data_IF_519928367805
#
_entry.id   IF_519928367805
#
_cell.length_a   1.000
_cell.length_b   1.000
_cell.length_c   1.000
_cell.angle_alpha   90.00
_cell.angle_beta   90.00
_cell.angle_gamma   90.00
#
_symmetry.space_group_name_H-M   'P 1'
#
loop_
_entity.id
_entity.type
_entity.pdbx_description
1 polymer ?
#
# COMPACT_ATOMS: atom_id res chain seq x y z
N UNK A 1 8.65 11.65 19.06
CA UNK A 1 8.20 10.26 17.87
C UNK A 1 9.62 10.01 16.71
N UNK A 2 9.72 9.24 17.11
CA UNK A 2 11.40 8.53 16.20
C UNK A 2 11.28 8.04 15.17
N UNK A 3 11.62 8.78 13.72
CA UNK A 3 11.45 8.29 12.48
C UNK A 3 12.66 6.99 12.45
N UNK A 4 11.79 5.56 12.11
CA UNK A 4 12.38 4.48 11.54
C UNK A 4 12.08 4.20 10.45
N UNK A 5 13.36 3.66 10.10
CA UNK A 5 13.81 3.81 8.78
C UNK A 5 13.12 3.16 7.48
N UNK A 6 13.73 3.98 6.33
CA UNK A 6 12.63 3.52 4.83
C UNK A 6 12.88 1.83 4.60
N UNK A 7 11.99 0.84 4.54
CA UNK A 7 12.51 -0.43 4.28
C UNK A 7 11.08 -1.04 3.80
N UNK A 8 10.07 -0.50 3.36
CA UNK A 8 9.13 -0.88 2.74
C UNK A 8 8.04 0.07 1.72
N UNK A 9 8.65 -0.31 0.44
CA UNK A 9 7.91 0.56 -0.23
C UNK A 9 6.13 0.30 -0.04
N UNK A 10 5.73 -0.75 0.35
CA UNK A 10 4.05 -1.05 0.02
C UNK A 10 3.59 -0.34 1.51
N UNK A 11 4.38 0.25 2.43
CA UNK A 11 3.66 1.18 3.47
C UNK A 11 3.80 2.67 2.27
N UNK A 12 4.73 2.90 1.87
CA UNK A 12 4.82 4.15 0.73
C UNK A 12 4.11 4.13 -0.29
N UNK A 13 3.27 3.19 -1.03
CA UNK A 13 2.91 2.86 -2.03
C UNK A 13 1.06 3.00 -1.40
N UNK A 14 0.83 3.02 0.10
CA UNK A 14 -0.55 2.72 0.02
C UNK A 14 -0.90 4.03 1.02
N UNK A 15 0.38 5.03 1.13
CA UNK A 15 0.23 6.16 1.96
C UNK A 15 -0.08 5.93 3.47
N UNK A 16 0.53 4.87 4.35
CA UNK A 16 0.21 4.23 5.27
C UNK A 16 1.23 4.66 6.22
N UNK A 17 1.26 4.60 7.50
CA UNK A 17 2.69 4.47 8.39
C UNK A 17 2.24 3.16 8.62
N UNK A 18 4.15 2.64 8.95
CA UNK A 18 4.32 1.25 9.37
C UNK A 18 3.70 0.74 10.81
N UNK A 19 2.88 1.54 11.37
CA UNK A 19 2.39 1.39 12.69
C UNK A 19 0.74 1.10 12.33
N UNK A 20 0.21 1.42 10.97
CA UNK A 20 -1.12 1.67 10.34
C UNK A 20 -1.73 0.37 10.88
N UNK A 21 -3.07 0.19 11.36
CA UNK A 21 -3.74 -0.86 11.42
C UNK A 21 -4.62 -1.51 9.70
N UNK A 22 -4.95 -2.78 9.84
CA UNK A 22 -5.51 -3.31 9.02
C UNK A 22 -6.96 -2.05 8.29
N UNK A 23 -7.46 -1.65 8.88
CA UNK A 23 -8.58 -0.57 9.02
C UNK A 23 -8.02 0.46 8.20
N UNK A 24 -6.68 0.90 8.57
CA UNK A 24 -6.20 2.08 7.80
C UNK A 24 -5.59 1.77 6.27
N UNK A 25 -5.01 0.90 6.54
CA UNK A 25 -4.45 -0.03 4.73
C UNK A 25 -5.66 -0.05 4.08
N UNK A 26 -6.81 -0.37 4.50
CA UNK A 26 -7.52 -0.70 3.72
C UNK A 26 -8.96 0.29 3.60
N UNK A 27 -8.50 1.52 4.44
CA UNK A 27 -9.60 2.82 3.79
C UNK A 27 -8.56 3.64 2.65
N UNK A 28 -7.58 3.80 3.10
CA UNK A 28 -6.39 4.32 2.21
C UNK A 28 -5.93 3.27 0.88
N UNK A 29 -5.77 2.22 0.67
CA UNK A 29 -6.67 1.31 -0.44
C UNK A 29 -6.98 1.98 -1.28
N UNK A 30 -8.43 2.00 -0.81
CA UNK A 30 -9.93 2.64 -1.11
C UNK A 30 -9.82 3.55 -1.88
N UNK A 31 -9.02 4.97 -0.60
CA UNK A 31 -8.67 6.30 -1.60
C UNK A 31 -7.76 6.10 -2.63
N UNK A 32 -6.82 5.41 -2.36
CA UNK A 32 -5.74 5.49 -3.72
C UNK A 32 -6.41 4.53 -4.86
N UNK A 33 -6.74 3.43 -4.54
CA UNK A 33 -7.37 3.13 -5.77
C UNK A 33 -8.16 4.28 -6.59
N UNK A 34 -9.06 4.78 -6.12
CA UNK A 34 -10.09 6.26 -6.81
C UNK A 34 -9.35 7.00 -7.68
N UNK A 35 -7.83 7.11 -7.40
CA UNK A 35 -6.84 8.14 -7.72
C UNK A 35 -6.13 7.68 -8.78
N UNK A 36 -5.56 6.51 -8.19
CA UNK A 36 -4.81 5.80 -9.31
C UNK A 36 -5.54 4.87 -10.40
N UNK A 37 -7.07 4.93 -10.18
CA UNK A 37 -7.94 4.46 -11.15
C UNK A 37 -7.22 4.75 -12.35
N UNK A 38 -7.33 3.81 -13.83
CA UNK A 38 -6.95 3.66 -14.71
C UNK A 38 -7.62 4.81 -15.56
N UNK A 39 -9.30 4.37 -15.28
CA UNK A 39 -10.09 5.02 -16.28
C UNK A 39 -9.86 6.65 -16.60
N UNK A 40 -9.34 7.27 -15.03
CA UNK A 40 -9.09 8.59 -14.80
C UNK A 40 -8.02 9.19 -15.33
N UNK A 41 -6.65 7.97 -15.13
CA UNK A 41 -5.19 7.94 -15.54
C UNK A 41 -5.00 7.22 -16.82
N UNK A 42 -4.73 7.58 -17.29
CA UNK A 42 -4.29 6.96 -18.72
C UNK A 42 -2.53 7.14 -18.88
N UNK A 43 -2.30 6.79 -17.68
CA UNK A 43 -0.79 6.92 -17.63
C UNK A 43 -0.31 5.51 -17.61
N UNK A 44 0.68 5.01 -18.16
CA UNK A 44 1.06 3.91 -18.52
C UNK A 44 1.57 2.76 -17.00
N UNK A 45 2.02 4.10 -16.30
CA UNK A 45 2.44 3.10 -14.92
C UNK A 45 0.89 3.53 -14.01
N UNK A 46 0.17 3.49 -14.45
CA UNK A 46 -1.41 3.35 -13.41
C UNK A 46 -1.47 1.71 -13.04
N UNK A 47 -1.62 1.16 -14.34
CA UNK A 47 -1.40 -0.31 -14.12
C UNK A 47 -0.42 -0.68 -12.90
N UNK A 48 0.79 -0.24 -13.38
CA UNK A 48 1.79 -1.05 -12.26
C UNK A 48 1.73 -0.54 -10.62
N UNK A 49 1.23 1.42 -10.74
CA UNK A 49 0.76 1.27 -9.49
C UNK A 49 -0.71 0.92 -8.79
N UNK A 50 -1.60 0.61 -9.24
CA UNK A 50 -2.25 -0.57 -8.98
C UNK A 50 -2.51 -1.69 -8.59
N UNK A 51 -1.86 -2.64 -9.71
CA UNK A 51 -0.89 -3.56 -9.22
C UNK A 51 0.09 -3.55 -7.51
N UNK A 52 0.76 -2.65 -7.79
CA UNK A 52 1.56 -2.39 -6.46
C UNK A 52 1.13 -2.00 -5.37
N UNK A 53 -0.15 -1.39 -5.42
CA UNK A 53 -1.36 -1.11 -4.55
C UNK A 53 -1.96 -2.01 -3.99
N UNK A 54 -2.27 -3.49 -4.61
CA UNK A 54 -3.21 -3.93 -4.44
C UNK A 54 -1.92 -5.39 -3.69
N UNK A 55 -1.48 -5.74 -3.88
CA UNK A 55 -0.05 -6.63 -3.70
C UNK A 55 0.38 -5.92 -1.91
N UNK A 56 0.47 -4.97 -2.38
CA UNK A 56 0.89 -3.64 -0.97
C UNK A 56 -0.15 -3.92 -0.11
N UNK A 57 -1.33 -4.21 -0.01
CA UNK A 57 -2.67 -4.20 0.67
C UNK A 57 -2.67 -5.75 1.12
N UNK A 58 -2.59 -6.78 0.25
CA UNK A 58 -2.47 -7.87 0.66
C UNK A 58 -1.54 -8.19 1.49
N UNK A 59 -0.68 -8.19 1.33
CA UNK A 59 0.77 -8.43 2.07
C UNK A 59 0.54 -7.73 3.37
N UNK A 60 0.02 -6.32 3.88
CA UNK A 60 0.27 -5.48 4.82
C UNK A 60 -1.02 -5.97 5.48
N UNK A 61 -2.44 -6.26 4.91
CA UNK A 61 -3.52 -6.60 6.05
C UNK A 61 -3.37 -8.15 6.22
N UNK A 62 -2.51 -8.64 6.40
CA UNK A 62 -2.60 -10.22 6.58
C UNK A 62 -1.58 -10.05 7.37
N UNK A 63 -1.51 -10.16 8.48
CA UNK A 63 -0.30 -10.53 9.24
C UNK A 63 1.00 -11.80 9.19
N UNK A 64 0.04 -12.76 8.57
CA UNK A 64 0.87 -13.62 8.24
C UNK A 64 2.13 -13.81 7.23
N UNK A 65 1.42 -12.74 5.86
CA UNK A 65 2.35 -12.03 4.75
C UNK A 65 2.81 -11.27 5.31
N UNK A 66 2.38 -10.20 6.30
CA UNK A 66 3.42 -9.04 6.36
C UNK A 66 4.65 -9.03 7.70
N UNK A 67 4.17 -10.42 8.08
CA UNK A 67 5.86 -11.14 8.88
C UNK A 67 6.47 -12.13 8.12
N UNK A 68 6.15 -12.78 6.47
CA UNK A 68 7.05 -13.22 5.84
C UNK A 68 7.30 -12.50 5.18
N UNK A 69 7.20 -11.29 5.04
CA UNK A 69 7.34 -9.71 4.26
C UNK A 69 8.95 -8.97 5.05
N UNK A 70 8.76 -8.97 6.09
CA UNK A 70 9.53 -8.39 7.38
C UNK A 70 10.55 -9.25 7.90
N UNK A 71 10.55 -10.21 7.31
CA UNK A 71 11.73 -11.40 8.17
C UNK A 71 12.84 -11.78 7.14
#
# INVERSE_FOLDING_TARGET
MAPLPPSDDYYIILEVESSATAEEITQSYRRLALKLHPDRNDRPNATQAFQKLGQAYETLKDDDERRKYDR
#
